data_IF_043902799623
#
_entry.id   IF_043902799623
#
_cell.length_a   1.000
_cell.length_b   1.000
_cell.length_c   1.000
_cell.angle_alpha   90.00
_cell.angle_beta   90.00
_cell.angle_gamma   90.00
#
_symmetry.space_group_name_H-M   'P 1'
#
loop_
_entity.id
_entity.type
_entity.pdbx_description
1 polymer ?
#
# COMPACT_ATOMS: atom_id res chain seq x y z
N UNK A 1 -6.80 16.96 17.51
CA UNK A 1 -6.27 16.17 16.58
C UNK A 1 -6.58 15.03 16.54
N UNK A 2 -7.06 14.33 15.60
CA UNK A 2 -7.28 12.41 15.63
C UNK A 2 -5.69 11.90 16.05
N UNK A 3 -4.69 12.59 14.93
CA UNK A 3 -3.66 11.58 15.50
C UNK A 3 -3.00 12.00 17.28
N UNK A 4 -3.26 12.89 17.58
CA UNK A 4 -3.17 13.00 19.01
C UNK A 4 -3.79 12.37 19.82
N UNK A 5 -5.28 12.27 19.87
CA UNK A 5 -6.76 11.61 20.55
C UNK A 5 -6.10 10.10 20.46
N UNK A 6 -5.50 9.35 19.26
CA UNK A 6 -5.16 7.89 18.75
C UNK A 6 -4.02 7.60 20.04
N UNK A 7 -2.89 8.22 20.34
CA UNK A 7 -2.36 8.32 20.53
C UNK A 7 -2.45 8.40 22.19
N UNK A 8 -3.28 8.52 22.64
CA UNK A 8 -3.99 8.78 24.35
C UNK A 8 -5.43 7.88 24.57
N UNK A 9 -5.44 7.68 23.15
CA UNK A 9 -6.17 6.67 23.74
C UNK A 9 -6.38 4.90 24.19
N UNK A 10 -4.84 4.73 24.00
CA UNK A 10 -4.57 3.06 23.81
C UNK A 10 -3.04 3.18 23.62
N UNK A 11 -2.38 3.80 24.50
CA UNK A 11 -0.88 3.55 24.43
C UNK A 11 0.15 2.23 24.53
N UNK A 12 -0.92 1.53 24.89
CA UNK A 12 -0.24 0.19 24.72
C UNK A 12 -0.65 -0.63 24.30
N UNK A 13 -1.85 -0.89 23.55
CA UNK A 13 -2.67 -1.94 22.97
C UNK A 13 -2.43 -1.51 21.43
N UNK A 14 -2.11 -0.32 21.27
CA UNK A 14 -2.03 0.50 19.90
C UNK A 14 -0.92 -0.03 19.02
N UNK A 15 0.43 0.01 19.52
CA UNK A 15 1.96 -0.27 19.39
C UNK A 15 1.39 -1.84 18.78
N UNK A 16 1.02 -2.87 19.56
CA UNK A 16 1.02 -4.32 19.17
C UNK A 16 -0.38 -4.48 18.07
N UNK A 17 -1.45 -3.50 17.93
CA UNK A 17 -2.48 -3.29 16.69
C UNK A 17 -1.88 -3.08 16.02
N UNK A 18 -0.85 -1.74 15.50
CA UNK A 18 -0.02 -1.62 14.89
C UNK A 18 0.64 -2.69 14.16
N UNK A 19 1.77 -3.22 14.74
CA UNK A 19 2.24 -4.25 14.52
C UNK A 19 1.66 -5.21 13.57
N UNK A 20 0.50 -6.14 14.35
CA UNK A 20 -0.52 -7.09 14.03
C UNK A 20 -0.65 -6.90 12.48
N UNK A 21 -1.16 -5.58 12.58
CA UNK A 21 -1.89 -5.29 10.81
C UNK A 21 -0.91 -4.90 10.05
N UNK A 22 0.04 -4.36 10.18
CA UNK A 22 1.16 -3.84 9.61
C UNK A 22 1.94 -5.39 8.85
N UNK A 23 1.65 -6.75 10.13
CA UNK A 23 2.73 -7.71 9.41
C UNK A 23 1.62 -8.63 8.58
N UNK A 24 0.47 -8.23 8.45
CA UNK A 24 -0.39 -8.75 7.82
C UNK A 24 -0.80 -8.18 7.06
N UNK A 25 -0.48 -6.81 6.77
CA UNK A 25 -0.72 -5.88 5.56
C UNK A 25 0.66 -6.38 4.44
N UNK A 26 1.83 -6.37 5.11
CA UNK A 26 3.11 -6.35 4.13
C UNK A 26 2.87 -7.85 4.10
N UNK A 27 2.78 -9.29 4.72
CA UNK A 27 2.31 -10.66 3.90
C UNK A 27 1.58 -10.12 2.73
N UNK A 28 0.38 -9.81 2.49
CA UNK A 28 -0.67 -9.47 1.59
C UNK A 28 0.32 -9.17 0.73
N UNK A 29 1.06 -7.90 0.81
CA UNK A 29 1.56 -6.88 -0.23
C UNK A 29 2.52 -8.07 -0.97
N UNK A 30 3.25 -8.69 -0.09
CA UNK A 30 4.33 -9.60 -0.44
C UNK A 30 4.10 -10.65 -1.50
N UNK A 31 2.38 -11.47 -0.85
CA UNK A 31 1.80 -12.37 -1.89
C UNK A 31 1.55 -11.59 -3.46
N UNK A 32 1.29 -10.26 -3.19
CA UNK A 32 0.56 -9.20 -4.44
C UNK A 32 2.48 -9.43 -5.38
N UNK A 33 3.29 -9.26 -4.50
CA UNK A 33 4.99 -8.92 -5.50
C UNK A 33 4.82 -10.05 -6.18
N UNK A 34 4.90 -11.29 -5.83
CA UNK A 34 4.95 -12.49 -6.70
C UNK A 34 3.73 -12.83 -7.53
N UNK A 35 2.62 -11.82 -7.57
CA UNK A 35 2.00 -11.91 -9.08
C UNK A 35 2.71 -11.52 -10.22
N UNK A 36 3.92 -10.72 -10.02
CA UNK A 36 4.33 -10.08 -11.53
C UNK A 36 5.68 -10.58 -11.22
N UNK A 37 6.73 -10.28 -12.83
CA UNK A 37 7.92 -10.67 -12.70
C UNK A 37 8.69 -10.48 -11.59
N UNK A 38 9.59 -11.02 -11.10
CA UNK A 38 10.67 -11.07 -10.67
C UNK A 38 10.76 -9.29 -10.34
N UNK A 39 11.28 -8.87 -9.24
CA UNK A 39 11.67 -7.33 -9.17
C UNK A 39 10.99 -6.38 -9.85
N UNK A 40 9.71 -6.81 -10.35
CA UNK A 40 9.00 -5.41 -10.91
C UNK A 40 8.20 -4.82 -9.67
N UNK A 41 7.94 -5.67 -9.31
CA UNK A 41 6.94 -5.11 -7.85
C UNK A 41 7.16 -5.95 -6.47
N UNK A 42 7.87 -4.62 -5.56
CA UNK A 42 8.41 -5.02 -4.42
C UNK A 42 7.97 -4.72 -3.16
N UNK A 43 7.32 -5.73 -2.01
CA UNK A 43 6.88 -4.78 -0.70
C UNK A 43 8.15 -4.69 -0.17
N UNK A 44 7.22 -3.41 0.63
CA UNK A 44 7.95 -2.36 1.79
C UNK A 44 7.04 -1.94 2.41
N UNK A 45 7.61 -1.41 3.68
CA UNK A 45 6.80 -0.89 5.00
C UNK A 45 7.13 -0.80 6.43
N UNK A 46 6.80 -0.26 7.19
CA UNK A 46 7.30 -0.35 8.68
C UNK A 46 5.87 0.18 9.24
N UNK A 47 5.88 -0.79 10.35
CA UNK A 47 4.60 -0.03 11.12
C UNK A 47 3.21 -0.59 10.61
N UNK A 48 2.44 0.35 10.70
CA UNK A 48 1.27 0.59 9.59
C UNK A 48 1.37 0.69 8.22
N UNK A 49 2.98 1.80 7.51
CA UNK A 49 2.68 1.65 6.44
C UNK A 49 3.13 0.80 5.82
N UNK A 50 3.13 0.30 4.61
CA UNK A 50 3.19 -0.72 3.63
C UNK A 50 2.63 -0.08 2.40
N UNK A 51 3.58 -0.90 1.57
CA UNK A 51 3.44 -0.35 0.35
C UNK A 51 4.06 -0.97 -0.84
N UNK A 52 4.37 -1.03 -1.85
CA UNK A 52 4.73 -1.56 -2.86
C UNK A 52 5.59 -0.91 -3.90
N UNK A 53 6.62 -0.94 -3.96
CA UNK A 53 7.86 -0.33 -5.08
C UNK A 53 7.95 -0.47 -6.39
N UNK A 54 7.59 0.47 -6.89
CA UNK A 54 7.64 -0.61 -8.93
C UNK A 54 9.21 -0.17 -9.34
N UNK A 55 9.40 -1.21 -9.75
CA UNK A 55 10.82 -0.79 -10.79
C UNK A 55 10.52 -0.63 -12.18
N UNK A 56 10.78 1.39 -12.44
CA UNK A 56 10.65 1.69 -13.53
C UNK A 56 11.70 1.45 -15.24
N UNK A 57 11.55 1.24 -15.93
CA UNK A 57 12.48 1.86 -17.13
C UNK A 57 11.86 3.13 -18.13
N UNK A 58 12.95 3.19 -19.19
CA UNK A 58 13.42 4.57 -19.64
C UNK A 58 11.82 4.08 -20.22
N UNK A 59 11.48 3.45 -21.03
CA UNK A 59 10.48 3.28 -21.77
C UNK A 59 9.23 3.78 -20.63
N UNK A 60 8.97 3.59 -19.51
CA UNK A 60 8.27 3.46 -18.46
C UNK A 60 8.00 3.83 -16.83
N UNK A 61 8.32 4.97 -17.06
CA UNK A 61 8.95 5.34 -15.03
C UNK A 61 7.96 4.88 -13.90
N UNK A 62 8.61 4.38 -13.10
CA UNK A 62 8.25 3.72 -12.06
C UNK A 62 7.02 4.76 -11.38
N UNK A 63 7.43 6.17 -11.09
CA UNK A 63 6.28 7.44 -10.64
C UNK A 63 5.57 7.48 -11.86
N UNK A 64 5.34 7.22 -13.45
CA UNK A 64 3.71 7.30 -13.78
C UNK A 64 3.27 6.07 -13.43
N UNK A 65 3.71 5.12 -13.48
CA UNK A 65 3.01 3.82 -13.17
C UNK A 65 2.44 3.91 -11.68
N UNK A 66 2.78 4.02 -11.14
CA UNK A 66 2.53 4.24 -9.33
C UNK A 66 1.07 5.43 -9.72
N UNK A 67 0.96 6.69 -10.46
CA UNK A 67 0.71 7.54 -10.18
C UNK A 67 -0.99 6.92 -11.13
N UNK A 68 -0.76 6.66 -11.57
CA UNK A 68 -2.02 5.61 -12.78
C UNK A 68 -2.58 5.03 -12.09
N UNK A 69 -1.70 4.50 -11.35
CA UNK A 69 -2.38 2.88 -10.66
C UNK A 69 -3.56 4.04 -9.15
N UNK A 70 -2.88 4.82 -8.83
CA UNK A 70 -3.69 5.81 -7.87
C UNK A 70 -4.48 6.46 -8.33
N UNK A 71 -4.88 6.80 -9.58
CA UNK A 71 -5.70 7.60 -10.15
C UNK A 71 -7.05 6.38 -9.82
N UNK A 72 -6.92 5.08 -11.03
CA UNK A 72 -7.39 4.21 -11.03
C UNK A 72 -7.99 3.52 -9.85
N UNK A 73 -7.45 3.77 -8.56
CA UNK A 73 -7.71 3.42 -7.53
C UNK A 73 -8.76 3.84 -6.73
N UNK A 74 -8.51 5.46 -7.06
CA UNK A 74 -9.17 6.53 -6.22
C UNK A 74 -10.82 6.48 -6.40
N UNK A 75 -11.23 6.08 -8.67
CA UNK A 75 -12.09 6.06 -9.33
C UNK A 75 -13.12 4.52 -8.31
N UNK A 76 -12.01 3.68 -7.82
CA UNK A 76 -12.31 2.78 -7.01
C UNK A 76 -12.73 3.10 -5.40
N UNK A 77 -12.92 4.16 -4.85
CA UNK A 77 -12.95 4.40 -3.70
C UNK A 77 -11.69 4.41 -2.60
N UNK A 78 -10.77 3.98 -3.33
CA UNK A 78 -9.72 3.37 -2.36
C UNK A 78 -8.27 5.03 -2.37
N UNK A 79 -7.45 5.67 -1.34
CA UNK A 79 -7.09 6.18 -1.42
C UNK A 79 -5.23 5.56 -1.06
N UNK A 80 -4.49 5.93 -1.74
CA UNK A 80 -3.01 5.67 -2.03
C UNK A 80 -2.18 6.60 -1.92
N UNK A 81 -0.98 6.39 -1.68
CA UNK A 81 0.00 7.98 -1.72
C UNK A 81 1.13 7.40 -2.58
N UNK A 82 1.73 8.33 -3.55
CA UNK A 82 2.77 7.96 -3.94
C UNK A 82 3.96 8.51 -2.87
N UNK A 83 5.20 7.94 -2.95
CA UNK A 83 6.47 7.91 -2.27
C UNK A 83 7.14 7.68 -2.59
N UNK A 84 8.58 7.94 -2.19
CA UNK A 84 10.11 7.87 -2.61
C UNK A 84 10.21 8.96 -3.75
N UNK A 85 11.42 9.23 -3.71
CA UNK A 85 12.14 10.49 -4.85
C UNK A 85 11.51 10.20 -5.84
N UNK A 86 11.47 9.14 -6.52
CA UNK A 86 10.73 9.19 -7.87
C UNK A 86 9.39 8.91 -8.43
N UNK A 87 8.48 9.23 -6.75
CA UNK A 87 7.29 8.40 -6.30
C UNK A 87 7.04 6.89 -7.06
N UNK A 88 7.99 5.89 -6.85
CA UNK A 88 7.86 4.98 -7.53
C UNK A 88 7.56 3.70 -6.66
N UNK A 89 6.65 4.54 -4.98
CA UNK A 89 6.26 3.61 -4.02
C UNK A 89 4.73 3.87 -3.94
N UNK A 90 3.68 2.94 -4.59
CA UNK A 90 2.45 3.16 -4.16
C UNK A 90 2.40 3.07 -2.22
N UNK A 91 1.99 3.88 -1.73
CA UNK A 91 1.63 3.62 -0.33
C UNK A 91 0.47 3.66 0.10
N UNK A 92 0.28 2.59 1.19
CA UNK A 92 -1.05 2.22 1.45
C UNK A 92 -0.71 2.47 3.18
N UNK A 93 -1.81 3.32 3.65
CA UNK A 93 -1.42 3.94 5.24
C UNK A 93 -3.20 3.67 5.93
N UNK A 94 -3.37 2.47 5.88
CA UNK A 94 -5.29 2.08 6.12
C UNK A 94 -5.50 3.09 7.88
N UNK A 95 -6.52 3.38 7.90
CA UNK A 95 -7.33 3.62 8.80
C UNK A 95 -6.84 2.29 10.19
N UNK A 96 -7.13 2.91 11.47
CA UNK A 96 -6.87 1.68 12.48
C UNK A 96 -8.60 1.38 12.65
N UNK A 97 -9.58 1.63 11.77
CA UNK A 97 -10.70 1.32 12.20
C UNK A 97 -10.94 0.44 10.94
N UNK A 98 -10.29 0.77 10.06
CA UNK A 98 -10.90 -0.34 8.40
C UNK A 98 -10.64 -2.04 9.27
N UNK A 99 -11.51 -2.55 8.75
CA UNK A 99 -11.81 -4.25 9.05
C UNK A 99 -10.86 -4.85 8.17
N UNK A 100 -10.45 -6.51 8.47
CA UNK A 100 -9.52 -7.12 7.41
C UNK A 100 -10.24 -7.19 6.46
N UNK A 101 -11.68 -7.35 6.47
CA UNK A 101 -12.36 -7.71 4.96
C UNK A 101 -12.31 -6.89 4.13
N UNK A 102 -12.44 -5.57 4.59
CA UNK A 102 -12.15 -4.41 3.79
C UNK A 102 -10.89 -3.47 3.58
N UNK A 103 -9.74 -4.08 3.74
CA UNK A 103 -8.15 -4.20 3.70
C UNK A 103 -8.15 -5.48 2.93
N UNK A 104 -8.36 -6.42 2.59
CA UNK A 104 -8.32 -7.38 1.75
C UNK A 104 -8.71 -6.84 0.65
N UNK A 105 -10.15 -6.69 0.36
CA UNK A 105 -10.34 -6.04 -0.86
C UNK A 105 -9.54 -4.61 -1.36
N UNK A 106 -9.31 -4.22 -0.31
CA UNK A 106 -8.25 -2.78 -1.18
C UNK A 106 -7.22 -3.45 -1.70
N UNK A 107 -6.18 -4.45 -1.40
CA UNK A 107 -5.49 -5.50 -1.47
C UNK A 107 -5.66 -5.81 -3.00
N UNK A 108 -6.50 -6.71 -2.84
CA UNK A 108 -7.22 -6.94 -4.48
C UNK A 108 -6.98 -5.80 -5.68
N UNK A 109 -7.97 -5.22 -5.42
CA UNK A 109 -7.99 -3.76 -6.48
C UNK A 109 -6.78 -3.14 -6.54
N UNK A 110 -5.83 -2.99 -5.85
CA UNK A 110 -4.38 -2.85 -5.81
C UNK A 110 -3.43 -3.60 -6.72
N UNK A 111 -4.02 -4.74 -6.47
CA UNK A 111 -3.31 -5.59 -7.30
C UNK A 111 -3.63 -5.74 -8.77
N UNK A 112 -5.36 -5.22 -9.39
CA UNK A 112 -5.73 -5.39 -10.51
C UNK A 112 -5.64 -4.00 -11.00
N UNK A 113 -5.31 -3.19 -10.39
CA UNK A 113 -4.85 -2.07 -11.21
C UNK A 113 -3.38 -2.10 -11.35
N UNK A 114 -2.87 -2.66 -10.69
CA UNK A 114 -1.14 -2.61 -10.99
C UNK A 114 -0.76 -3.47 -12.11
N UNK A 115 -1.63 -4.66 -12.45
CA UNK A 115 -1.70 -5.46 -13.57
C UNK A 115 -2.23 -4.55 -14.87
N UNK A 116 -3.07 -4.01 -14.70
CA UNK A 116 -3.43 -3.27 -15.65
C UNK A 116 -2.39 -1.99 -16.29
N UNK A 117 -1.74 -1.53 -15.48
CA UNK A 117 -0.80 -0.28 -15.71
C UNK A 117 0.46 -1.04 -16.07
N UNK A 118 0.93 -1.99 -15.59
CA UNK A 118 2.25 -2.71 -15.60
C UNK A 118 2.16 -3.74 -16.70
N UNK A 119 1.01 -4.04 -17.40
CA UNK A 119 0.88 -5.30 -18.69
C UNK A 119 1.19 -4.19 -19.77
#
# INVERSE_FOLDING_TARGET
MALAQMAELDSRALPARCKAEGEWLRDRLEGVSHSFPEGLVRAVGRGLMAGLEVRGSEERPAGLAVVRCMQRLLADGILVLPEGAGAEVLSLTPPLTISRRELDRAVRRIECRLKEVLS
#
